data_IF_096320608387
#
_entry.id   IF_096320608387
#
_cell.length_a   1.000
_cell.length_b   1.000
_cell.length_c   1.000
_cell.angle_alpha   90.00
_cell.angle_beta   90.00
_cell.angle_gamma   90.00
#
_symmetry.space_group_name_H-M   'P 1'
#
loop_
_entity.id
_entity.type
_entity.pdbx_description
1 polymer ?
#
# COMPACT_ATOMS: atom_id res chain seq x y z
N UNK A 1 3.16 -5.40 -16.57
CA UNK A 1 2.90 -4.23 -15.13
C UNK A 1 3.83 -4.54 -14.55
N UNK A 2 4.46 -3.65 -14.12
CA UNK A 2 5.67 -3.88 -13.10
C UNK A 2 5.23 -3.36 -11.65
N UNK A 3 5.94 -4.30 -10.99
CA UNK A 3 6.02 -4.61 -9.22
C UNK A 3 5.63 -3.03 -8.71
N UNK A 4 5.90 -1.72 -9.43
CA UNK A 4 5.12 -0.87 -8.35
C UNK A 4 3.79 -0.45 -8.89
N UNK A 5 3.33 -1.26 -10.42
CA UNK A 5 1.70 -0.71 -10.23
C UNK A 5 0.97 -1.51 -9.60
N UNK A 6 1.86 -2.73 -9.13
CA UNK A 6 1.07 -4.05 -8.37
C UNK A 6 0.56 -3.48 -6.55
N UNK A 7 2.08 -2.78 -6.41
CA UNK A 7 1.82 -2.27 -5.30
C UNK A 7 1.05 -0.98 -4.86
N UNK A 8 1.14 -0.61 -5.99
CA UNK A 8 0.19 0.85 -5.93
C UNK A 8 -1.48 0.12 -6.03
N UNK A 9 -1.57 -0.64 -6.84
CA UNK A 9 -3.23 -1.17 -6.99
C UNK A 9 -3.68 -2.16 -5.61
N UNK A 10 -2.95 -2.44 -4.82
CA UNK A 10 -2.75 -3.13 -3.19
C UNK A 10 -3.38 -1.96 -2.61
N UNK A 11 -2.62 -1.21 -2.40
CA UNK A 11 -2.30 0.10 -1.82
C UNK A 11 -3.67 0.60 -2.29
N UNK A 12 -4.32 1.23 -2.71
CA UNK A 12 -5.36 1.62 -3.51
C UNK A 12 -6.69 0.65 -3.50
N UNK A 13 -6.74 -0.84 -3.57
CA UNK A 13 -7.42 -1.76 -3.02
C UNK A 13 -7.63 -1.07 -1.56
N UNK A 14 -7.18 -1.41 -0.91
CA UNK A 14 -6.77 -1.15 0.94
C UNK A 14 -7.41 -0.11 1.42
N UNK A 15 -6.94 1.39 0.53
CA UNK A 15 -7.51 2.58 1.00
C UNK A 15 -9.04 2.60 0.54
N UNK A 16 -9.38 2.38 -0.79
CA UNK A 16 -10.91 2.01 -0.86
C UNK A 16 -11.84 1.08 0.09
N UNK A 17 -11.32 -0.29 0.53
CA UNK A 17 -11.64 -0.84 1.78
C UNK A 17 -11.85 -0.08 3.02
N UNK A 18 -10.63 0.37 3.34
CA UNK A 18 -10.64 1.20 4.30
C UNK A 18 -11.88 2.61 4.18
N UNK A 19 -11.91 3.48 3.17
CA UNK A 19 -12.89 4.03 3.06
C UNK A 19 -14.07 3.77 3.62
N UNK A 20 -15.09 2.75 2.83
CA UNK A 20 -15.84 2.01 2.95
C UNK A 20 -16.17 1.16 4.29
N UNK A 21 -15.02 0.53 4.84
CA UNK A 21 -15.17 0.33 6.81
C UNK A 21 -15.51 1.74 7.18
N UNK A 22 -14.92 3.02 6.83
CA UNK A 22 -15.28 4.12 7.78
C UNK A 22 -16.15 4.69 8.09
N UNK A 23 -17.41 4.49 6.49
CA UNK A 23 -18.35 5.03 6.29
C UNK A 23 -19.44 3.86 6.88
N UNK A 24 -19.49 2.81 6.50
CA UNK A 24 -20.57 1.51 6.37
C UNK A 24 -20.60 1.26 7.68
N UNK A 25 -19.54 1.00 8.49
CA UNK A 25 -19.20 0.29 9.85
C UNK A 25 -19.77 1.29 10.93
N UNK A 26 -20.88 1.04 12.05
CA UNK A 26 -21.18 1.37 12.80
C UNK A 26 -19.64 1.69 13.69
N UNK A 27 -19.87 3.05 14.43
CA UNK A 27 -18.60 3.71 15.16
C UNK A 27 -18.34 2.71 16.82
N UNK A 28 -17.81 2.35 16.97
CA UNK A 28 -16.72 3.01 17.07
C UNK A 28 -15.48 2.10 16.19
N UNK A 29 -16.16 1.18 15.32
CA UNK A 29 -15.41 0.16 14.89
C UNK A 29 -14.52 0.45 13.52
N UNK A 30 -15.72 1.33 13.03
CA UNK A 30 -15.27 1.56 11.70
C UNK A 30 -14.08 2.77 11.38
N UNK A 31 -13.63 3.54 12.26
CA UNK A 31 -12.17 4.37 11.90
C UNK A 31 -11.18 2.91 12.23
N UNK A 32 -10.91 2.58 13.73
CA UNK A 32 -10.67 0.97 13.35
C UNK A 32 -10.23 0.64 12.29
N UNK A 33 -11.06 0.24 12.38
CA UNK A 33 -11.05 -0.98 11.17
C UNK A 33 -10.37 -0.58 10.05
N UNK A 34 -11.03 0.94 9.40
CA UNK A 34 -10.28 1.63 8.47
C UNK A 34 -8.74 1.80 8.38
N UNK A 35 -8.46 2.23 9.86
CA UNK A 35 -6.80 2.52 10.02
C UNK A 35 -5.93 1.16 9.95
N UNK A 36 -6.78 -0.09 10.48
CA UNK A 36 -6.07 -1.39 10.43
C UNK A 36 -6.31 -1.76 8.68
N UNK A 37 -6.82 -1.73 8.02
CA UNK A 37 -6.93 -1.88 6.27
C UNK A 37 -6.11 -0.87 5.83
N UNK A 38 -5.66 0.19 6.18
CA UNK A 38 -4.60 1.18 5.49
C UNK A 38 -3.61 0.53 6.05
N UNK A 39 -3.26 0.44 7.47
CA UNK A 39 -1.55 0.07 7.74
C UNK A 39 -1.61 -1.38 7.04
N UNK A 40 -2.27 -2.22 6.89
CA UNK A 40 -2.16 -3.81 6.55
C UNK A 40 -1.73 -4.01 5.08
N UNK A 41 -2.60 -2.53 3.90
CA UNK A 41 -2.66 -2.34 2.88
C UNK A 41 -0.82 -2.01 2.47
N UNK A 42 -0.45 -1.00 3.43
CA UNK A 42 0.78 -0.50 3.13
C UNK A 42 1.70 -1.20 3.32
N UNK A 43 1.90 -2.56 4.20
CA UNK A 43 2.87 -3.83 4.79
C UNK A 43 2.32 -4.51 3.79
N UNK A 44 1.19 -4.95 3.32
CA UNK A 44 1.07 -5.86 1.95
C UNK A 44 1.71 -5.56 0.67
N UNK A 45 1.15 -4.10 0.30
CA UNK A 45 2.21 -3.99 -0.82
C UNK A 45 3.20 -3.72 -0.68
N UNK A 46 4.46 -3.28 0.60
CA UNK A 46 5.46 -3.28 0.48
C UNK A 46 6.16 -4.73 0.76
N UNK A 47 5.48 -5.89 1.34
CA UNK A 47 5.55 -7.49 1.16
C UNK A 47 5.35 -7.87 -0.04
N UNK A 48 4.79 -7.60 -0.80
CA UNK A 48 4.58 -8.23 -2.30
C UNK A 48 5.52 -7.64 -3.18
N UNK A 49 5.74 -6.23 -2.99
CA UNK A 49 6.71 -5.66 -3.94
C UNK A 49 8.24 -6.28 -3.67
N UNK A 50 8.64 -6.33 -2.38
CA UNK A 50 10.43 -7.47 -2.28
C UNK A 50 10.14 -9.00 -2.86
N UNK A 51 8.44 -9.53 -2.57
CA UNK A 51 8.49 -10.78 -3.35
C UNK A 51 8.42 -10.73 -4.66
N UNK A 52 8.08 -9.82 -5.82
CA UNK A 52 8.15 -10.11 -7.40
C UNK A 52 8.99 -9.14 -7.54
N UNK A 53 9.62 -7.45 -7.11
CA UNK A 53 10.12 -6.62 -7.91
C UNK A 53 11.21 -7.01 -8.37
N UNK A 54 12.15 -7.67 -10.02
CA UNK A 54 13.37 -7.85 -10.34
C UNK A 54 14.67 -6.50 -9.97
N UNK A 55 15.61 -6.85 -9.75
CA UNK A 55 16.57 -5.96 -9.72
C UNK A 55 16.76 -4.86 -9.90
N UNK A 56 16.37 -4.79 -11.13
CA UNK A 56 16.50 -3.77 -12.16
C UNK A 56 15.03 -2.96 -11.46
N UNK A 57 13.90 -3.05 -10.82
CA UNK A 57 13.09 -2.32 -10.65
C UNK A 57 13.31 -1.68 -9.02
N UNK A 58 13.78 -2.46 -7.84
CA UNK A 58 14.84 -2.09 -6.86
C UNK A 58 15.33 -0.96 -7.00
N UNK A 59 16.27 -1.38 -7.99
CA UNK A 59 17.26 -0.45 -7.71
C UNK A 59 16.87 1.06 -8.65
N UNK A 60 15.64 0.86 -9.09
CA UNK A 60 14.48 2.47 -9.86
C UNK A 60 14.42 2.88 -8.54
N UNK A 61 13.57 2.12 -7.78
CA UNK A 61 13.06 2.28 -5.88
C UNK A 61 14.10 2.73 -5.57
N UNK A 62 15.37 2.45 -5.65
CA UNK A 62 16.27 2.64 -4.58
C UNK A 62 16.93 3.91 -5.27
N UNK A 63 16.91 4.66 -6.32
CA UNK A 63 17.06 5.32 -6.90
C UNK A 63 16.07 7.14 -7.06
N UNK A 64 15.09 6.50 -7.19
CA UNK A 64 14.17 7.56 -6.97
C UNK A 64 14.38 8.04 -5.37
N UNK A 65 13.97 7.06 -4.57
CA UNK A 65 14.41 7.61 -3.02
C UNK A 65 15.03 8.28 -2.77
N UNK A 66 16.86 8.21 -3.44
CA UNK A 66 17.66 8.88 -3.37
C UNK A 66 17.28 10.29 -3.69
N UNK A 67 16.97 9.93 -5.08
CA UNK A 67 16.95 11.34 -5.64
C UNK A 67 15.76 12.39 -5.31
N UNK A 68 15.08 11.91 -4.34
CA UNK A 68 13.81 12.57 -4.03
C UNK A 68 14.33 13.09 -2.56
N UNK A 69 15.44 12.41 -1.68
CA UNK A 69 15.71 13.73 -1.12
C UNK A 69 14.92 13.43 0.39
N UNK A 70 15.68 13.74 1.60
CA UNK A 70 15.25 14.08 3.03
C UNK A 70 14.20 15.18 2.72
#
# INVERSE_FOLDING_TARGET
MGAQTIRFLIQVCFALAGLLAVVFVASPFGPTLGFFLLVFGLWLGRRVFKRIATLDEIRQDLRQRVDDGP
#
